data_IF_527768824614
#
_entry.id   IF_527768824614
#
_cell.length_a   1.000
_cell.length_b   1.000
_cell.length_c   1.000
_cell.angle_alpha   90.00
_cell.angle_beta   90.00
_cell.angle_gamma   90.00
#
_symmetry.space_group_name_H-M   'P 1'
#
loop_
_entity.id
_entity.type
_entity.pdbx_description
1 polymer ?
#
# COMPACT_ATOMS: atom_id res chain seq x y z
N UNK A 1 -29.86 -58.16 -100.18
CA UNK A 1 -29.46 -58.81 -98.99
C UNK A 1 -28.51 -57.40 -98.32
N UNK A 2 -28.58 -57.05 -96.93
CA UNK A 2 -29.52 -57.26 -95.73
C UNK A 2 -29.74 -55.75 -95.63
N UNK A 3 -30.92 -55.21 -95.50
CA UNK A 3 -31.55 -55.27 -93.91
C UNK A 3 -31.19 -54.02 -92.98
N UNK A 4 -31.43 -53.21 -92.28
CA UNK A 4 -31.53 -52.53 -90.77
C UNK A 4 -31.54 -53.26 -89.18
N UNK A 5 -31.47 -52.39 -88.41
CA UNK A 5 -31.53 -51.11 -88.06
C UNK A 5 -30.92 -51.03 -86.21
N UNK A 6 -31.11 -49.67 -85.69
CA UNK A 6 -31.05 -49.29 -84.55
C UNK A 6 -30.55 -50.00 -83.42
N UNK A 7 -30.05 -49.11 -82.32
CA UNK A 7 -30.23 -49.22 -80.99
C UNK A 7 -30.29 -47.32 -80.69
N UNK A 8 -31.38 -46.96 -79.91
CA UNK A 8 -31.59 -45.67 -79.07
C UNK A 8 -30.81 -46.56 -77.49
N UNK A 9 -29.86 -45.47 -77.16
CA UNK A 9 -29.63 -46.01 -75.49
C UNK A 9 -29.76 -44.25 -74.31
N UNK A 10 -30.37 -44.46 -74.12
CA UNK A 10 -30.37 -43.35 -72.79
C UNK A 10 -29.89 -43.37 -71.74
N UNK A 11 -29.02 -42.47 -71.22
CA UNK A 11 -28.09 -42.83 -70.33
C UNK A 11 -28.82 -41.20 -69.11
N UNK A 12 -29.50 -41.92 -67.82
CA UNK A 12 -29.76 -41.12 -67.01
C UNK A 12 -28.95 -41.15 -65.78
N UNK A 13 -28.73 -40.20 -65.16
CA UNK A 13 -28.34 -40.11 -63.87
C UNK A 13 -26.50 -39.50 -64.11
N UNK A 14 -25.98 -38.32 -63.22
CA UNK A 14 -26.55 -38.21 -61.78
C UNK A 14 -26.01 -36.92 -61.54
N UNK A 15 -26.91 -35.90 -60.83
CA UNK A 15 -26.71 -34.93 -59.90
C UNK A 15 -25.53 -34.84 -59.27
N UNK A 16 -24.61 -34.40 -58.84
CA UNK A 16 -23.93 -34.24 -58.05
C UNK A 16 -24.59 -33.26 -57.11
N UNK A 17 -24.84 -33.61 -55.63
CA UNK A 17 -24.89 -32.60 -54.54
C UNK A 17 -23.54 -31.59 -54.02
N UNK A 18 -24.32 -30.12 -54.22
CA UNK A 18 -22.76 -29.40 -54.05
C UNK A 18 -22.74 -29.44 -52.70
N UNK A 19 -21.09 -29.85 -52.16
CA UNK A 19 -20.94 -29.79 -50.87
C UNK A 19 -20.96 -28.16 -50.12
N UNK A 20 -22.32 -27.99 -49.46
CA UNK A 20 -21.93 -26.79 -48.81
C UNK A 20 -20.91 -26.90 -47.94
N UNK A 21 -20.21 -26.24 -48.17
CA UNK A 21 -18.61 -25.59 -47.25
C UNK A 21 -19.23 -24.86 -45.59
N UNK A 22 -19.44 -25.42 -44.45
CA UNK A 22 -20.23 -25.08 -43.93
C UNK A 22 -19.07 -24.62 -43.35
N UNK A 23 -18.78 -22.63 -42.97
CA UNK A 23 -17.76 -22.10 -42.44
C UNK A 23 -17.27 -22.89 -40.99
N UNK A 24 -15.98 -22.58 -40.87
CA UNK A 24 -15.67 -23.03 -39.50
C UNK A 24 -16.32 -22.02 -38.83
N UNK A 25 -17.22 -22.95 -37.34
CA UNK A 25 -17.79 -22.55 -36.48
C UNK A 25 -17.05 -21.29 -35.56
N UNK A 26 -16.86 -20.02 -35.74
CA UNK A 26 -16.11 -19.04 -34.49
C UNK A 26 -15.95 -19.46 -33.13
N UNK A 27 -14.90 -20.19 -32.99
CA UNK A 27 -14.71 -20.61 -31.66
C UNK A 27 -14.39 -19.37 -30.98
N UNK A 28 -15.29 -19.11 -29.72
CA UNK A 28 -15.80 -17.94 -29.17
C UNK A 28 -14.26 -17.30 -28.91
N UNK A 29 -13.78 -16.08 -29.45
CA UNK A 29 -12.25 -15.47 -29.12
C UNK A 29 -12.33 -14.90 -27.88
N UNK A 30 -11.14 -15.68 -27.11
CA UNK A 30 -11.04 -15.75 -25.65
C UNK A 30 -10.77 -14.26 -25.51
N UNK A 31 -11.60 -13.39 -24.51
CA UNK A 31 -11.27 -12.36 -23.98
C UNK A 31 -9.92 -11.58 -23.36
N UNK A 32 -9.15 -10.95 -24.30
CA UNK A 32 -7.60 -10.60 -23.59
C UNK A 32 -7.92 -9.34 -23.00
N UNK A 33 -7.45 -8.99 -21.91
CA UNK A 33 -7.62 -8.13 -21.11
C UNK A 33 -6.10 -6.91 -21.04
N UNK A 34 -6.34 -5.57 -20.89
CA UNK A 34 -4.92 -5.02 -21.19
C UNK A 34 -4.56 -4.12 -19.52
N UNK A 35 -2.99 -4.85 -19.40
CA UNK A 35 -2.50 -4.24 -18.16
C UNK A 35 -1.57 -3.04 -18.82
N UNK A 36 -1.48 -2.07 -18.07
CA UNK A 36 -0.77 -1.04 -18.50
C UNK A 36 0.97 -0.86 -17.55
N UNK A 37 1.25 -0.90 -18.22
CA UNK A 37 2.88 -1.06 -17.47
C UNK A 37 3.79 0.78 -18.13
N UNK A 38 4.56 0.86 -16.99
CA UNK A 38 5.67 1.97 -17.50
C UNK A 38 6.68 1.23 -18.51
N UNK A 39 7.11 1.98 -19.46
CA UNK A 39 7.79 1.47 -20.84
C UNK A 39 9.22 0.61 -20.66
N UNK A 40 9.52 0.98 -19.26
CA UNK A 40 10.49 0.29 -18.72
C UNK A 40 10.38 -0.90 -18.40
N UNK A 41 9.27 -1.88 -18.38
CA UNK A 41 8.94 -3.02 -17.87
C UNK A 41 7.94 -3.67 -18.64
N UNK A 42 7.97 -3.07 -20.34
CA UNK A 42 7.29 -3.46 -20.97
C UNK A 42 8.20 -5.07 -21.83
N UNK A 43 8.91 -5.05 -21.59
CA UNK A 43 9.40 -6.88 -22.01
C UNK A 43 9.35 -7.57 -20.87
N UNK A 44 9.10 -7.39 -19.60
CA UNK A 44 8.65 -8.46 -18.75
C UNK A 44 7.26 -8.43 -18.60
N UNK A 45 6.73 -7.52 -19.21
CA UNK A 45 4.78 -7.54 -19.51
C UNK A 45 4.62 -8.52 -20.47
N UNK A 46 5.61 -8.32 -21.55
CA UNK A 46 4.92 -9.41 -22.31
C UNK A 46 5.72 -11.01 -22.48
N UNK A 47 6.50 -11.20 -21.64
CA UNK A 47 6.89 -12.37 -21.07
C UNK A 47 5.79 -13.11 -20.25
N UNK A 48 5.22 -12.12 -19.35
CA UNK A 48 3.92 -12.58 -18.89
C UNK A 48 2.73 -12.94 -19.49
N UNK A 49 2.93 -12.07 -20.70
CA UNK A 49 1.52 -12.18 -21.42
C UNK A 49 1.79 -13.18 -22.59
N UNK A 50 2.88 -13.79 -22.63
CA UNK A 50 2.90 -15.15 -23.51
C UNK A 50 3.06 -16.55 -22.54
N UNK A 51 3.15 -16.17 -21.50
CA UNK A 51 2.51 -17.16 -20.63
C UNK A 51 1.46 -18.36 -21.31
N UNK A 52 1.19 -19.81 -20.84
CA UNK A 52 0.37 -20.27 -21.43
C UNK A 52 -1.07 -20.29 -20.46
N UNK A 53 -2.04 -20.02 -21.18
CA UNK A 53 -3.55 -19.54 -19.98
C UNK A 53 -3.71 -18.38 -19.61
N UNK A 54 -2.32 -17.33 -19.50
CA UNK A 54 -2.54 -16.00 -19.78
C UNK A 54 -3.21 -15.01 -20.70
N UNK A 55 -4.03 -14.35 -20.51
CA UNK A 55 -5.19 -13.52 -21.53
C UNK A 55 -5.23 -12.59 -21.21
N UNK A 56 -3.53 -11.66 -21.33
CA UNK A 56 -3.30 -10.49 -20.97
C UNK A 56 -2.43 -9.76 -22.12
N UNK A 57 -2.83 -8.59 -22.51
CA UNK A 57 -1.97 -7.89 -23.49
C UNK A 57 -1.20 -6.56 -22.77
N UNK A 58 -0.12 -5.81 -23.32
CA UNK A 58 0.74 -4.94 -22.37
C UNK A 58 0.38 -3.89 -23.25
N UNK A 59 -0.29 -2.78 -22.40
CA UNK A 59 -0.05 -0.98 -23.01
C UNK A 59 1.02 -0.55 -21.96
N UNK A 60 1.96 0.07 -23.18
CA UNK A 60 3.07 1.08 -22.03
C UNK A 60 2.09 2.47 -21.93
N UNK A 61 3.06 2.76 -21.23
CA UNK A 61 3.02 4.28 -20.75
C UNK A 61 4.41 5.07 -19.98
N UNK A 62 4.40 6.07 -20.15
CA UNK A 62 5.12 6.87 -19.55
C UNK A 62 6.07 6.33 -17.98
N UNK A 63 5.00 6.05 -17.35
CA UNK A 63 4.68 6.50 -16.00
C UNK A 63 3.38 5.74 -15.65
N UNK A 64 3.24 5.66 -13.91
CA UNK A 64 1.99 5.05 -13.66
C UNK A 64 0.98 6.73 -13.78
N UNK A 65 1.29 7.32 -13.59
CA UNK A 65 0.08 8.18 -14.16
C UNK A 65 -0.20 8.63 -15.44
N UNK A 66 0.70 7.75 -16.53
CA UNK A 66 -0.25 7.75 -18.03
C UNK A 66 -1.02 6.74 -18.21
N UNK A 67 -0.76 5.89 -17.03
CA UNK A 67 -1.46 4.50 -17.00
C UNK A 67 -3.03 5.03 -16.71
N UNK A 68 -3.02 5.48 -15.55
CA UNK A 68 -4.02 6.20 -15.21
C UNK A 68 -4.93 6.53 -16.16
N UNK A 69 -4.10 7.48 -16.67
CA UNK A 69 -5.24 8.02 -17.91
C UNK A 69 -5.73 7.29 -18.75
N UNK A 70 -4.27 6.30 -19.69
CA UNK A 70 -4.90 5.31 -20.19
C UNK A 70 -5.99 4.21 -19.70
N UNK A 71 -6.60 3.90 -18.33
CA UNK A 71 -7.38 3.08 -17.79
C UNK A 71 -8.71 3.75 -17.37
N UNK A 72 -8.29 5.41 -17.20
CA UNK A 72 -9.16 6.23 -17.28
C UNK A 72 -10.03 6.65 -19.05
N UNK A 73 -9.22 6.53 -19.92
CA UNK A 73 -10.01 7.02 -21.40
C UNK A 73 -10.21 4.92 -21.59
N UNK A 74 -10.39 3.92 -21.47
CA UNK A 74 -10.36 2.50 -21.66
C UNK A 74 -9.33 2.15 -22.69
N UNK A 75 -8.47 3.14 -23.07
CA UNK A 75 -7.35 2.46 -23.57
C UNK A 75 -6.21 1.44 -22.83
N UNK A 76 -6.51 1.13 -21.65
CA UNK A 76 -5.74 0.02 -20.94
C UNK A 76 -7.50 -0.49 -19.88
N UNK A 77 -6.86 -1.61 -19.52
CA UNK A 77 -8.24 -2.16 -18.62
C UNK A 77 -7.75 -2.07 -17.17
N UNK A 78 -6.40 -2.40 -16.89
CA UNK A 78 -6.09 -2.06 -15.76
C UNK A 78 -4.51 -1.68 -15.51
N UNK A 79 -4.92 -1.68 -13.98
CA UNK A 79 -2.88 -1.18 -13.59
C UNK A 79 -2.52 -0.93 -12.43
N UNK A 80 -1.62 -1.76 -11.96
CA UNK A 80 -0.65 -2.38 -10.35
C UNK A 80 -0.57 -0.66 -9.93
N UNK A 81 -1.08 -0.21 -8.91
CA UNK A 81 -1.08 1.05 -8.15
C UNK A 81 -0.76 0.73 -6.81
N UNK A 82 0.04 1.47 -6.48
CA UNK A 82 0.41 1.99 -4.51
C UNK A 82 -1.04 2.78 -4.10
N UNK A 83 -1.17 2.84 -2.85
CA UNK A 83 -1.86 3.70 -2.04
C UNK A 83 -1.95 5.21 -2.58
N UNK A 84 -1.02 5.61 -2.90
CA UNK A 84 -0.69 6.66 -3.56
C UNK A 84 -0.86 7.54 -4.73
N UNK A 85 -0.84 5.84 -5.95
CA UNK A 85 -1.66 6.44 -7.00
C UNK A 85 -3.28 6.24 -7.20
N UNK A 86 -3.69 5.57 -6.07
CA UNK A 86 -5.31 5.55 -5.61
C UNK A 86 -5.71 6.64 -5.63
N UNK A 87 -4.94 7.75 -4.50
CA UNK A 87 -5.31 8.73 -4.16
C UNK A 87 -5.47 9.74 -5.01
N UNK A 88 -4.51 9.16 -6.51
CA UNK A 88 -4.74 10.67 -7.44
C UNK A 88 -5.91 9.90 -8.56
N UNK A 89 -5.95 8.89 -8.37
CA UNK A 89 -7.48 8.05 -9.25
C UNK A 89 -8.70 8.68 -8.42
N UNK A 90 -8.68 8.82 -7.20
CA UNK A 90 -9.98 9.39 -6.61
C UNK A 90 -10.29 10.87 -6.77
N UNK A 91 -9.17 11.46 -6.65
CA UNK A 91 -9.34 13.13 -7.40
C UNK A 91 -9.56 13.59 -8.72
N UNK A 92 -9.08 12.77 -9.91
CA UNK A 92 -8.94 12.67 -11.09
C UNK A 92 -10.38 11.45 -11.74
N UNK A 93 -11.34 11.11 -11.31
CA UNK A 93 -12.67 10.46 -11.48
C UNK A 93 -12.65 8.84 -10.69
N UNK A 94 -13.22 9.43 -9.20
CA UNK A 94 -13.00 7.85 -8.40
C UNK A 94 -14.35 7.21 -8.88
N UNK A 95 -15.16 7.43 -9.99
CA UNK A 95 -16.17 6.64 -10.36
C UNK A 95 -15.90 5.83 -12.17
N UNK A 96 -14.69 6.33 -12.24
CA UNK A 96 -14.22 5.19 -13.28
C UNK A 96 -13.25 4.40 -13.13
N UNK A 97 -12.81 3.94 -11.78
CA UNK A 97 -11.75 3.32 -11.32
C UNK A 97 -12.95 2.24 -9.63
N UNK A 98 -12.22 1.13 -10.10
CA UNK A 98 -12.42 0.25 -9.16
C UNK A 98 -11.12 -0.48 -8.42
N UNK A 99 -10.75 -0.48 -7.31
CA UNK A 99 -9.71 -1.44 -6.53
C UNK A 99 -10.07 -2.76 -6.55
N UNK A 100 -9.91 -3.74 -7.56
CA UNK A 100 -10.76 -5.26 -7.52
C UNK A 100 -9.52 -6.29 -6.66
N UNK A 101 -8.33 -5.92 -6.54
CA UNK A 101 -7.35 -6.79 -5.91
C UNK A 101 -6.33 -5.99 -5.17
N UNK A 102 -6.02 -7.15 -3.81
CA UNK A 102 -4.92 -6.55 -3.35
C UNK A 102 -3.77 -7.28 -3.52
N UNK A 103 -2.88 -6.45 -2.95
CA UNK A 103 -1.16 -7.26 -2.71
C UNK A 103 -0.45 -7.08 -1.27
N UNK A 104 -0.89 -8.50 -0.32
CA UNK A 104 -0.71 -8.98 0.70
C UNK A 104 0.23 -9.15 1.02
N UNK A 105 1.53 -8.81 2.70
CA UNK A 105 2.42 -10.55 2.38
C UNK A 105 1.91 -11.50 3.19
N UNK A 106 2.68 -12.59 2.46
CA UNK A 106 2.30 -14.06 2.95
C UNK A 106 2.36 -14.28 4.59
N UNK A 107 3.10 -13.74 5.06
CA UNK A 107 2.50 -13.04 6.92
C UNK A 107 1.46 -12.59 7.56
N UNK A 108 0.74 -11.57 6.37
CA UNK A 108 -0.33 -11.29 7.36
C UNK A 108 -1.17 -11.17 6.06
N UNK A 109 -1.72 -12.28 5.18
CA UNK A 109 -3.15 -12.41 4.04
C UNK A 109 -3.79 -12.21 4.43
N UNK A 110 -4.61 -12.41 5.90
CA UNK A 110 -5.76 -11.76 5.88
C UNK A 110 -6.35 -10.74 6.85
N UNK A 111 -4.76 -9.74 7.28
CA UNK A 111 -5.10 -8.41 7.78
C UNK A 111 -5.24 -7.02 6.48
N UNK A 112 -6.49 -6.45 7.15
CA UNK A 112 -7.40 -5.56 6.73
C UNK A 112 -6.64 -4.36 5.95
N UNK A 113 -5.32 -4.22 6.23
CA UNK A 113 -3.97 -3.03 6.00
C UNK A 113 -2.75 -3.47 6.17
N UNK A 114 -1.85 -2.74 5.46
CA UNK A 114 -0.80 -3.18 4.88
C UNK A 114 -0.03 -2.65 6.65
N UNK A 115 -0.18 -1.80 7.29
CA UNK A 115 0.42 -1.01 8.32
C UNK A 115 -0.60 -0.10 8.92
N UNK A 116 -0.98 -0.66 10.39
CA UNK A 116 -2.03 0.06 11.31
C UNK A 116 -0.96 0.92 12.37
N UNK A 117 -1.36 2.03 12.13
CA UNK A 117 -0.24 2.75 13.02
C UNK A 117 -1.56 2.76 14.21
N UNK A 118 -0.56 2.76 15.14
CA UNK A 118 -1.10 3.09 17.03
C UNK A 118 -0.25 3.86 17.71
N UNK A 119 -0.40 4.51 18.18
CA UNK A 119 0.12 5.16 19.63
C UNK A 119 0.40 3.64 20.68
N UNK A 120 1.01 3.38 21.50
CA UNK A 120 1.42 2.62 22.63
C UNK A 120 1.86 3.40 24.09
N UNK A 121 1.54 3.57 25.18
CA UNK A 121 1.75 4.39 26.21
C UNK A 121 1.70 2.90 27.53
N UNK A 122 2.22 3.48 28.73
CA UNK A 122 1.93 3.12 29.96
C UNK A 122 0.62 3.00 30.17
N UNK A 123 0.36 2.16 30.86
CA UNK A 123 -1.45 2.07 30.69
C UNK A 123 -2.27 2.84 31.99
N UNK A 124 -1.11 2.88 32.98
CA UNK A 124 -1.35 3.70 34.32
C UNK A 124 -1.27 5.35 33.95
N UNK A 125 -0.45 5.98 33.04
CA UNK A 125 -0.03 7.42 32.61
C UNK A 125 -1.48 8.00 32.72
N UNK A 126 -1.40 9.27 33.35
CA UNK A 126 -2.49 10.13 33.40
C UNK A 126 -3.49 11.07 32.24
N UNK A 127 -3.28 10.49 31.76
CA UNK A 127 -4.00 10.90 30.22
C UNK A 127 -5.23 10.33 29.89
N UNK A 128 -6.15 11.94 29.52
CA UNK A 128 -7.49 12.23 29.52
C UNK A 128 -7.85 12.74 28.27
N UNK A 129 -7.09 13.12 27.42
CA UNK A 129 -7.55 13.65 25.95
C UNK A 129 -6.01 13.38 24.91
N UNK A 130 -6.32 13.76 23.56
CA UNK A 130 -5.40 13.99 23.14
C UNK A 130 -4.25 15.09 23.24
N UNK A 131 -4.61 16.30 23.82
CA UNK A 131 -3.69 17.39 24.42
C UNK A 131 -2.99 17.03 25.04
N UNK A 132 -3.51 15.80 26.13
CA UNK A 132 -1.99 15.37 27.79
C UNK A 132 -1.08 15.02 26.93
N UNK A 133 -0.88 14.52 25.48
CA UNK A 133 0.81 14.40 24.84
C UNK A 133 1.58 15.52 25.23
N UNK A 134 1.33 16.52 25.18
CA UNK A 134 1.85 17.94 25.51
C UNK A 134 3.06 17.43 26.39
N UNK A 135 4.05 18.21 26.33
CA UNK A 135 5.41 17.51 27.60
C UNK A 135 5.57 16.13 27.53
N UNK A 136 4.85 14.91 26.92
CA UNK A 136 5.69 14.43 26.99
C UNK A 136 7.12 13.08 26.45
N UNK A 137 7.25 12.23 26.68
CA UNK A 137 8.56 11.69 25.63
C UNK A 137 7.99 11.10 25.16
N UNK A 138 8.49 10.89 23.69
CA UNK A 138 7.90 10.18 22.83
C UNK A 138 8.97 9.25 21.73
N UNK A 139 8.72 8.27 21.16
CA UNK A 139 9.44 7.20 20.86
C UNK A 139 9.07 7.16 19.63
N UNK A 140 9.86 7.24 18.36
CA UNK A 140 9.60 7.34 16.75
C UNK A 140 10.59 6.14 16.06
N UNK A 141 9.71 5.80 15.00
CA UNK A 141 10.67 4.77 14.14
C UNK A 141 11.93 5.23 13.73
N UNK A 142 11.84 6.89 13.17
CA UNK A 142 12.52 7.83 12.71
C UNK A 142 11.61 8.58 11.56
N UNK A 143 12.49 9.39 11.09
CA UNK A 143 11.92 10.61 10.24
C UNK A 143 11.62 10.45 9.04
N UNK A 144 10.05 10.71 8.39
CA UNK A 144 10.15 10.81 7.44
C UNK A 144 9.12 8.89 7.13
N UNK A 145 9.29 8.40 8.16
CA UNK A 145 8.35 6.73 8.09
C UNK A 145 6.96 7.44 8.24
N UNK A 146 6.16 6.34 7.79
CA UNK A 146 4.62 6.44 8.03
C UNK A 146 4.48 6.49 9.58
N UNK A 147 4.00 5.53 9.85
CA UNK A 147 3.18 5.23 11.96
C UNK A 147 4.48 5.33 12.60
N UNK A 148 5.21 6.04 12.53
CA UNK A 148 5.87 7.09 13.04
C UNK A 148 6.43 8.60 13.66
N UNK A 149 6.54 8.96 11.88
CA UNK A 149 6.50 10.14 11.86
C UNK A 149 5.37 10.75 11.12
N UNK A 150 5.20 10.49 9.97
CA UNK A 150 4.28 11.29 9.16
C UNK A 150 2.64 10.77 9.44
N UNK A 151 2.26 10.13 10.41
CA UNK A 151 1.05 9.93 10.38
C UNK A 151 0.57 10.50 11.95
N UNK A 152 1.57 10.22 12.47
CA UNK A 152 1.04 11.20 14.33
C UNK A 152 0.81 12.78 14.08
N UNK A 153 2.28 13.23 12.97
CA UNK A 153 2.69 14.49 12.98
C UNK A 153 0.97 14.90 11.78
N UNK A 154 0.52 14.22 10.85
CA UNK A 154 -0.80 14.66 10.33
C UNK A 154 -2.18 14.99 11.50
N UNK A 155 -2.07 13.39 12.29
CA UNK A 155 -3.28 13.15 12.94
C UNK A 155 -3.20 14.56 14.54
N UNK A 156 -2.12 14.51 14.81
CA UNK A 156 -1.82 15.58 16.18
C UNK A 156 -2.11 17.15 15.34
N UNK A 157 -1.96 17.32 14.29
CA UNK A 157 -2.20 18.19 13.54
C UNK A 157 -3.62 18.50 13.01
N UNK A 158 -4.09 17.84 12.82
CA UNK A 158 -6.20 17.85 12.66
C UNK A 158 -6.79 17.89 14.11
N UNK A 159 -5.72 16.67 15.48
CA UNK A 159 -6.66 16.82 16.17
C UNK A 159 -6.09 18.86 16.93
N UNK A 160 -5.63 19.81 16.44
CA UNK A 160 -4.74 20.69 16.70
C UNK A 160 -3.89 20.33 18.29
N UNK A 161 -3.13 19.06 18.54
CA UNK A 161 -2.38 18.96 19.55
C UNK A 161 -0.71 19.48 18.70
N UNK A 162 -0.42 20.30 17.76
CA UNK A 162 0.37 21.24 17.04
C UNK A 162 0.01 22.24 16.58
N UNK A 163 0.51 23.51 16.42
CA UNK A 163 0.22 24.15 15.68
C UNK A 163 0.01 24.10 14.04
N UNK A 164 -0.39 25.41 13.16
CA UNK A 164 0.09 25.34 11.82
C UNK A 164 1.57 24.65 11.24
N UNK A 165 1.57 24.16 10.24
CA UNK A 165 3.02 23.82 9.87
C UNK A 165 2.63 24.89 8.29
N UNK A 166 3.06 26.05 8.44
CA UNK A 166 3.19 26.85 7.47
C UNK A 166 3.96 28.04 7.75
N UNK A 167 4.82 28.15 8.79
CA UNK A 167 5.72 28.91 8.72
C UNK A 167 6.80 29.64 7.91
N UNK A 168 6.12 30.71 6.91
CA UNK A 168 7.39 30.78 5.37
C UNK A 168 8.53 30.99 5.59
N UNK A 169 9.16 31.41 6.85
CA UNK A 169 10.54 31.42 7.18
C UNK A 169 11.22 29.84 7.28
N UNK A 170 10.69 28.91 7.76
CA UNK A 170 11.38 27.65 7.74
C UNK A 170 11.36 26.67 6.44
N UNK A 171 11.96 25.82 6.48
CA UNK A 171 11.54 24.94 4.96
C UNK A 171 10.60 23.88 5.86
N UNK A 172 9.55 23.29 4.91
CA UNK A 172 8.75 22.33 5.26
C UNK A 172 9.44 21.84 6.54
N UNK A 173 10.29 20.94 6.47
CA UNK A 173 10.85 19.81 7.22
C UNK A 173 11.23 20.16 9.08
N UNK A 174 11.64 21.79 8.34
CA UNK A 174 12.17 22.18 9.95
C UNK A 174 10.17 22.34 10.51
N UNK A 175 9.33 23.12 9.80
CA UNK A 175 8.27 23.53 10.30
C UNK A 175 7.52 22.06 11.54
N UNK A 176 8.11 20.78 10.72
CA UNK A 176 7.60 19.25 11.54
C UNK A 176 8.41 19.51 12.85
N UNK A 177 9.48 19.49 12.56
CA UNK A 177 10.53 19.13 13.37
C UNK A 177 10.23 20.29 14.63
N UNK A 178 10.10 22.06 13.94
CA UNK A 178 9.85 22.45 14.94
C UNK A 178 8.68 22.21 15.82
N UNK A 179 7.71 21.84 15.57
CA UNK A 179 6.21 21.60 16.32
C UNK A 179 6.83 20.04 17.08
N UNK A 180 7.21 19.13 16.86
CA UNK A 180 7.07 18.02 17.76
C UNK A 180 8.27 18.17 18.85
N UNK A 181 9.17 19.00 18.23
CA UNK A 181 10.24 19.85 19.74
C UNK A 181 9.12 20.30 20.58
N UNK A 182 8.29 21.59 19.93
CA UNK A 182 7.91 22.42 21.03
C UNK A 182 6.62 21.27 21.71
N UNK A 183 6.57 19.81 20.92
CA UNK A 183 5.21 19.17 21.71
C UNK A 183 5.56 18.11 22.96
N UNK A 184 6.99 17.78 22.36
CA UNK A 184 7.40 16.70 23.52
C UNK A 184 8.76 17.05 24.48
N UNK A 185 8.59 16.97 25.29
CA UNK A 185 10.05 17.11 26.10
C UNK A 185 11.36 16.30 26.07
N UNK A 186 11.22 15.52 25.36
CA UNK A 186 12.22 14.14 24.81
C UNK A 186 11.70 13.75 24.01
N UNK A 187 12.47 12.96 22.71
CA UNK A 187 12.07 12.12 21.89
C UNK A 187 13.49 11.23 21.31
N UNK A 188 12.84 10.52 20.37
CA UNK A 188 13.96 9.48 19.67
C UNK A 188 13.49 9.53 18.29
N UNK A 189 14.01 10.56 17.78
CA UNK A 189 13.38 10.68 16.29
C UNK A 189 14.97 10.28 15.51
N UNK A 190 15.28 9.22 14.88
CA UNK A 190 16.63 9.06 14.32
C UNK A 190 16.63 9.51 12.61
N UNK A 191 17.69 9.88 12.20
CA UNK A 191 18.08 9.69 10.69
C UNK A 191 18.41 10.84 9.57
N UNK A 192 18.69 11.19 8.38
CA UNK A 192 18.61 12.06 8.01
C UNK A 192 17.76 12.92 8.26
N UNK A 193 17.73 14.16 8.43
CA UNK A 193 16.82 15.21 8.59
C UNK A 193 16.59 15.89 7.57
N UNK A 194 17.87 16.20 7.29
CA UNK A 194 17.61 17.06 5.62
C UNK A 194 18.83 16.54 4.87
N UNK A 195 18.57 16.56 3.57
CA UNK A 195 19.79 15.65 2.80
C UNK A 195 21.18 16.50 2.96
N UNK A 196 20.79 18.01 2.53
CA UNK A 196 22.22 18.70 3.16
C UNK A 196 22.71 18.37 4.62
N UNK A 197 24.11 18.30 3.71
CA UNK A 197 24.57 17.90 5.47
C UNK A 197 24.98 18.73 6.56
N UNK A 198 24.44 20.59 6.38
CA UNK A 198 25.29 21.19 7.21
C UNK A 198 23.81 21.54 7.64
N UNK A 199 22.58 21.67 7.33
CA UNK A 199 21.17 21.69 7.30
C UNK A 199 20.89 20.54 8.48
N UNK A 200 21.64 19.87 7.79
CA UNK A 200 20.82 18.50 8.93
C UNK A 200 21.63 18.33 10.71
N UNK A 201 22.53 18.64 10.16
CA UNK A 201 23.69 18.95 11.56
C UNK A 201 23.14 20.41 12.38
N UNK A 202 23.12 21.13 11.50
CA UNK A 202 22.30 22.19 12.46
C UNK A 202 20.94 22.05 12.96
N UNK A 203 20.10 21.36 12.28
CA UNK A 203 18.68 20.72 12.78
C UNK A 203 18.73 20.14 13.82
N UNK A 204 19.88 19.31 13.97
CA UNK A 204 20.08 18.15 14.92
C UNK A 204 20.09 18.64 16.46
N UNK A 205 21.43 19.58 16.32
CA UNK A 205 21.67 20.95 17.05
C UNK A 205 20.45 21.65 17.60
N UNK A 206 19.80 21.83 17.16
CA UNK A 206 18.70 23.22 17.70
C UNK A 206 17.60 22.39 17.86
N UNK A 207 17.28 21.10 17.70
CA UNK A 207 16.04 20.29 18.07
C UNK A 207 16.59 19.16 18.44
N UNK A 208 17.64 19.63 19.45
CA UNK A 208 18.20 18.03 19.84
C UNK A 208 17.55 17.43 21.21
N UNK A 209 16.28 17.81 21.49
CA UNK A 209 15.52 16.94 22.43
C UNK A 209 14.61 16.24 21.38
N UNK A 210 14.75 16.71 20.61
CA UNK A 210 13.89 14.92 19.68
C UNK A 210 14.98 13.72 19.35
N UNK A 211 16.08 14.18 20.03
CA UNK A 211 17.48 12.94 20.17
C UNK A 211 17.69 12.06 21.39
N UNK A 212 17.02 12.96 22.09
CA UNK A 212 17.29 12.63 23.39
C UNK A 212 17.41 11.42 24.25
N UNK A 213 16.53 10.62 23.56
CA UNK A 213 16.16 9.15 24.19
C UNK A 213 16.29 8.48 23.11
N UNK A 214 17.28 8.50 22.29
CA UNK A 214 18.21 7.29 20.83
C UNK A 214 19.25 7.27 22.14
N UNK A 215 19.54 5.70 21.49
CA UNK A 215 20.56 4.93 21.86
C UNK A 215 22.02 6.04 21.95
N UNK A 216 22.37 7.14 20.81
CA UNK A 216 23.09 7.55 20.90
C UNK A 216 23.18 9.20 20.41
N UNK A 217 22.24 10.19 21.64
CA UNK A 217 21.65 11.05 21.25
C UNK A 217 22.50 12.34 20.53
N UNK A 218 23.96 12.22 20.61
CA UNK A 218 24.72 12.42 19.63
C UNK A 218 25.09 12.37 17.83
N UNK A 219 24.87 10.96 17.91
CA UNK A 219 24.51 10.65 16.30
C UNK A 219 23.13 11.00 15.95
N UNK A 220 22.06 10.31 16.75
CA UNK A 220 21.05 10.13 16.23
C UNK A 220 20.20 9.78 14.82
N UNK A 221 20.92 8.74 14.47
CA UNK A 221 21.07 8.24 12.92
C UNK A 221 20.89 6.90 13.26
N UNK A 222 20.30 6.15 12.02
CA UNK A 222 20.44 4.60 11.79
C UNK A 222 22.00 3.91 11.43
N UNK A 223 22.54 2.54 12.55
CA UNK A 223 21.32 2.18 13.12
C UNK A 223 21.25 2.68 14.43
N UNK A 224 20.17 2.36 15.44
CA UNK A 224 20.10 3.15 16.88
C UNK A 224 19.22 1.97 17.42
N UNK A 225 19.32 1.87 18.45
CA UNK A 225 18.66 0.47 19.39
C UNK A 225 16.84 0.72 19.76
N UNK A 226 16.42 2.09 19.54
CA UNK A 226 15.69 2.49 20.22
C UNK A 226 14.89 3.62 18.78
N UNK A 227 15.36 2.90 17.54
CA UNK A 227 14.69 3.37 16.62
C UNK A 227 14.17 2.27 15.54
N UNK A 228 13.49 2.39 14.84
CA UNK A 228 12.60 1.73 14.10
C UNK A 228 11.47 1.02 15.02
N UNK A 229 10.30 0.34 14.29
CA UNK A 229 9.08 -0.05 14.86
C UNK A 229 8.94 -0.76 16.45
N UNK A 230 10.24 -2.10 16.14
CA UNK A 230 10.47 -2.61 17.33
C UNK A 230 11.38 -1.52 18.47
N UNK A 231 12.06 -0.73 18.33
CA UNK A 231 13.48 0.01 19.09
C UNK A 231 11.89 1.12 19.61
N UNK A 232 11.18 1.78 18.86
CA UNK A 232 10.38 2.71 19.48
C UNK A 232 9.78 2.08 20.71
N UNK A 233 9.38 0.87 20.63
CA UNK A 233 8.60 0.22 21.47
C UNK A 233 9.72 -0.13 22.70
N UNK A 234 10.97 -0.31 22.50
CA UNK A 234 12.20 -0.26 23.37
C UNK A 234 12.24 0.92 24.44
N UNK A 235 12.08 1.72 23.15
CA UNK A 235 12.41 3.33 23.89
C UNK A 235 11.27 3.48 24.53
N UNK A 236 9.80 3.08 24.90
CA UNK A 236 8.98 3.47 25.83
C UNK A 236 9.44 2.45 27.27
N UNK A 237 9.53 1.15 26.92
CA UNK A 237 9.65 0.25 27.59
C UNK A 237 11.20 0.39 29.00
N UNK A 238 12.23 0.72 27.97
CA UNK A 238 14.05 0.88 28.70
C UNK A 238 14.07 1.97 28.75
N UNK A 239 13.88 3.25 28.04
CA UNK A 239 14.84 4.74 27.79
C UNK A 239 13.90 5.15 28.37
N UNK A 240 12.24 5.06 29.39
CA UNK A 240 11.97 5.93 30.14
C UNK A 240 10.98 6.71 28.91
N UNK A 241 10.52 6.36 27.83
CA UNK A 241 9.25 6.91 26.70
C UNK A 241 8.26 6.92 27.70
N UNK A 242 7.52 7.83 26.96
CA UNK A 242 6.03 8.00 27.30
C UNK A 242 5.00 7.55 26.42
N UNK A 243 5.37 7.71 24.90
CA UNK A 243 4.59 7.17 23.83
C UNK A 243 5.38 6.93 23.06
N UNK A 244 5.01 5.43 22.65
CA UNK A 244 5.81 4.76 21.19
C UNK A 244 5.11 4.96 19.72
N UNK A 245 5.22 5.84 19.33
CA UNK A 245 4.62 5.50 17.72
C UNK A 245 5.18 4.52 16.92
N UNK A 246 4.41 3.35 16.79
CA UNK A 246 4.84 2.06 16.04
C UNK A 246 3.57 1.49 15.11
N UNK A 247 3.49 0.10 14.55
CA UNK A 247 2.73 -1.08 13.89
C UNK A 247 2.26 -1.85 14.99
N UNK A 248 0.74 -2.26 14.68
CA UNK A 248 0.03 -3.33 15.58
C UNK A 248 1.19 -4.71 16.00
N UNK A 249 1.56 -5.14 14.19
CA UNK A 249 2.70 -5.94 14.04
C UNK A 249 3.33 -6.08 15.65
N UNK A 250 4.69 -5.16 15.01
CA UNK A 250 5.52 -5.05 16.23
C UNK A 250 5.24 -4.66 17.72
N UNK A 251 3.86 -4.38 17.60
CA UNK A 251 3.62 -4.42 19.29
C UNK A 251 3.64 -6.06 19.68
N UNK A 252 2.52 -6.48 18.57
CA UNK A 252 2.06 -8.40 18.23
C UNK A 252 3.85 -8.81 19.23
N UNK A 253 4.67 -8.36 18.29
CA UNK A 253 5.85 -9.07 18.08
C UNK A 253 6.73 -8.71 19.86
N UNK A 254 6.53 -7.63 19.87
CA UNK A 254 7.32 -7.12 20.98
C UNK A 254 6.57 -7.56 22.46
N UNK A 255 5.38 -7.69 22.57
CA UNK A 255 5.08 -8.43 23.75
C UNK A 255 4.73 -10.00 24.02
N UNK A 256 5.20 -10.41 22.60
CA UNK A 256 5.13 -12.10 22.36
C UNK A 256 3.64 -12.65 21.71
N UNK A 257 2.89 -11.56 21.32
CA UNK A 257 0.96 -12.04 21.21
C UNK A 257 1.33 -12.35 19.81
N UNK A 258 0.15 -13.46 20.11
CA UNK A 258 0.24 -14.71 18.79
C UNK A 258 -0.03 -13.41 17.38
N UNK A 259 0.76 -13.72 15.83
CA UNK A 259 0.30 -13.09 14.52
C UNK A 259 -0.74 -13.48 13.72
N UNK A 260 -1.44 -12.98 13.45
CA UNK A 260 -2.53 -13.73 12.07
C UNK A 260 -3.61 -14.64 12.96
N UNK A 261 -3.63 -15.03 14.71
CA UNK A 261 -4.89 -15.57 15.17
C UNK A 261 -4.69 -14.61 15.88
N UNK A 262 -5.67 -15.37 17.48
CA UNK A 262 -6.10 -14.60 18.66
C UNK A 262 -5.43 -13.21 19.23
N UNK A 263 -5.39 -12.60 19.02
CA UNK A 263 -4.94 -11.21 19.85
C UNK A 263 -5.00 -10.67 21.21
N UNK A 264 -5.82 -12.01 21.80
CA UNK A 264 -5.49 -12.44 23.40
C UNK A 264 -3.90 -13.24 24.07
N UNK A 265 -3.64 -13.85 23.34
CA UNK A 265 -2.70 -15.22 23.78
C UNK A 265 -1.52 -14.39 23.69
N UNK A 266 -0.35 -14.67 24.71
CA UNK A 266 0.49 -15.06 24.27
C UNK A 266 1.31 -16.15 24.24
N UNK A 267 2.21 -15.77 23.33
CA UNK A 267 2.40 -17.03 22.53
C UNK A 267 4.11 -17.42 22.87
N UNK A 268 4.48 -16.04 22.78
CA UNK A 268 5.71 -15.98 22.96
C UNK A 268 6.48 -15.13 24.69
N UNK A 269 7.09 -15.29 25.59
CA UNK A 269 7.98 -15.05 26.45
C UNK A 269 9.04 -13.50 26.47
N UNK A 270 9.14 -11.86 26.12
CA UNK A 270 10.05 -11.38 25.44
C UNK A 270 10.63 -10.40 26.53
N UNK A 271 9.89 -10.23 27.91
CA UNK A 271 10.62 -9.91 29.32
C UNK A 271 9.46 -8.40 29.73
N UNK A 272 8.80 -8.09 28.40
CA UNK A 272 7.50 -6.94 28.41
C UNK A 272 6.14 -7.28 28.87
N UNK A 273 5.96 -7.55 30.27
CA UNK A 273 4.34 -7.65 30.00
C UNK A 273 3.11 -6.26 29.68
N UNK A 274 2.74 -7.16 28.64
CA UNK A 274 1.25 -6.40 27.66
C UNK A 274 0.53 -5.50 28.58
N UNK A 275 0.47 -6.24 29.84
CA UNK A 275 -0.93 -5.62 30.56
C UNK A 275 -0.77 -4.51 31.47
N UNK A 276 1.02 -3.72 31.22
CA UNK A 276 1.49 -2.71 31.82
C UNK A 276 1.33 -1.86 31.01
N UNK A 277 0.81 -1.69 29.60
CA UNK A 277 0.85 -0.65 28.55
C UNK A 277 -0.55 -0.82 27.78
N UNK A 278 -0.94 0.23 27.17
CA UNK A 278 -2.23 0.47 26.82
C UNK A 278 -1.88 0.97 25.23
N UNK A 279 -2.50 0.45 23.87
CA UNK A 279 -3.04 1.39 23.15
C UNK A 279 -3.87 3.04 23.16
N UNK A 280 -3.16 3.70 22.91
CA UNK A 280 -4.13 5.48 22.96
C UNK A 280 -4.83 5.64 21.99
N UNK A 281 -6.13 5.97 22.41
CA UNK A 281 -6.90 6.13 20.69
C UNK A 281 -6.85 7.44 20.37
N UNK A 282 -7.07 7.94 18.93
CA UNK A 282 -7.63 9.09 18.26
C UNK A 282 -8.41 10.20 19.64
N UNK A 283 -9.20 9.29 20.32
CA UNK A 283 -10.52 10.32 20.75
C UNK A 283 -10.45 10.16 22.17
N UNK A 284 -8.60 10.12 22.52
CA UNK A 284 -8.40 10.24 23.95
C UNK A 284 -8.57 9.03 25.02
N UNK A 285 -9.58 7.68 24.60
CA UNK A 285 -9.43 6.35 25.51
C UNK A 285 -7.73 5.46 25.29
N UNK A 286 -8.13 4.67 25.78
CA UNK A 286 -7.32 3.60 25.79
C UNK A 286 -7.81 2.58 25.75
N UNK A 287 -7.06 1.18 25.17
CA UNK A 287 -7.87 0.24 25.25
C UNK A 287 -6.52 -1.26 25.39
N UNK A 288 -6.47 -1.99 26.20
CA UNK A 288 -5.54 -2.93 26.60
C UNK A 288 -5.00 -3.13 25.51
N UNK A 289 -3.27 -3.99 25.71
CA UNK A 289 -3.06 -4.57 24.77
C UNK A 289 -3.45 -6.00 23.99
N UNK A 290 -3.57 -6.52 24.95
CA UNK A 290 -4.47 -8.04 24.37
C UNK A 290 -5.62 -7.30 24.08
N UNK A 291 -6.20 -7.70 22.94
CA UNK A 291 -7.48 -7.37 22.03
C UNK A 291 -6.97 -6.56 20.93
N UNK A 292 -7.78 -5.84 20.46
CA UNK A 292 -8.44 -5.31 19.07
C UNK A 292 -7.70 -3.88 19.25
N UNK A 293 -6.65 -3.57 18.46
CA UNK A 293 -5.78 -2.22 18.45
C UNK A 293 -6.75 -0.73 18.07
N UNK A 294 -6.94 0.29 18.31
CA UNK A 294 -7.44 1.53 18.51
C UNK A 294 -6.11 2.27 17.22
N UNK A 295 -6.42 2.40 15.84
CA UNK A 295 -5.54 2.43 15.18
C UNK A 295 -5.88 3.81 15.02
N UNK A 296 -4.81 4.74 14.92
CA UNK A 296 -4.20 6.17 13.91
C UNK A 296 -5.43 6.81 12.44
N UNK A 297 -4.33 5.80 12.29
CA UNK A 297 -4.65 5.89 10.54
C UNK A 297 -3.99 4.27 10.04
N UNK A 298 -4.77 3.75 8.77
CA UNK A 298 -3.98 2.57 8.48
C UNK A 298 -3.43 2.75 6.80
N UNK A 299 -2.37 2.28 6.82
CA UNK A 299 -2.23 2.39 5.51
C UNK A 299 -2.41 1.25 4.42
N UNK A 300 -3.26 1.55 3.12
CA UNK A 300 -4.14 0.30 2.45
C UNK A 300 -2.81 -0.74 1.97
N UNK A 301 -3.31 -1.81 1.51
CA UNK A 301 -2.36 -2.28 0.50
C UNK A 301 -2.43 -2.02 -0.79
N UNK A 302 -1.01 -2.55 -1.26
CA UNK A 302 -0.96 -1.92 -2.92
C UNK A 302 -1.95 -2.95 -3.60
N UNK A 303 -2.52 -2.28 -4.76
CA UNK A 303 -3.17 -3.65 -5.55
C UNK A 303 -3.58 -3.16 -6.86
N UNK A 304 -4.34 -3.41 -7.40
CA UNK A 304 -5.21 -3.16 -8.85
C UNK A 304 -5.89 -2.59 -9.25
N UNK A 305 -5.86 -1.90 -9.62
CA UNK A 305 -7.41 -0.51 -10.06
C UNK A 305 -7.57 -0.82 -11.51
N UNK A 306 -8.99 -1.04 -11.93
CA UNK A 306 -9.67 -1.18 -13.23
C UNK A 306 -10.58 -0.38 -13.23
N UNK A 307 -10.50 -0.27 -14.81
CA UNK A 307 -12.05 0.62 -15.04
C UNK A 307 -13.46 0.26 -14.80
N UNK A 308 -14.18 1.09 -14.13
CA UNK A 308 -15.62 0.80 -13.69
C UNK A 308 -16.25 -0.32 -15.20
N UNK A 309 -16.10 0.02 -16.15
CA UNK A 309 -16.52 -1.03 -17.13
C UNK A 309 -16.39 -2.34 -17.31
N UNK A 310 -15.39 -2.55 -16.42
CA UNK A 310 -14.63 -3.80 -16.38
C UNK A 310 -15.39 -4.52 -14.79
N UNK A 311 -16.26 -4.01 -14.03
CA UNK A 311 -16.90 -4.47 -12.77
C UNK A 311 -17.26 -5.81 -12.92
N UNK A 312 -18.38 -6.31 -14.41
CA UNK A 312 -18.69 -7.57 -14.61
C UNK A 312 -18.13 -8.62 -14.88
N UNK A 313 -16.65 -8.17 -15.30
CA UNK A 313 -15.15 -9.22 -15.23
C UNK A 313 -14.36 -9.16 -14.44
N UNK A 314 -14.44 -8.62 -13.03
CA UNK A 314 -13.30 -8.63 -11.98
C UNK A 314 -13.35 -10.03 -11.42
N UNK A 315 -14.23 -11.01 -11.68
CA UNK A 315 -13.73 -12.15 -11.22
C UNK A 315 -12.95 -13.00 -12.00
N UNK A 316 -12.95 -12.45 -13.65
CA UNK A 316 -12.23 -13.06 -14.74
C UNK A 316 -10.68 -12.62 -14.31
N UNK A 317 -10.61 -11.33 -13.74
CA UNK A 317 -9.49 -10.62 -14.03
C UNK A 317 -8.47 -11.14 -12.69
N UNK A 318 -9.84 -11.02 -11.65
CA UNK A 318 -8.90 -12.10 -10.57
C UNK A 318 -8.02 -13.50 -10.85
N UNK A 319 -8.72 -13.78 -11.86
CA UNK A 319 -8.26 -15.23 -11.83
C UNK A 319 -7.07 -14.97 -13.14
N UNK A 320 -7.17 -14.15 -13.94
CA UNK A 320 -5.86 -14.10 -14.49
C UNK A 320 -4.38 -13.44 -13.81
N UNK A 321 -4.86 -12.44 -12.90
CA UNK A 321 -3.71 -12.67 -12.07
C UNK A 321 -3.43 -13.43 -10.65
N UNK A 322 -4.28 -14.62 -10.55
CA UNK A 322 -3.70 -15.46 -9.65
C UNK A 322 -2.88 -16.28 -10.52
N UNK A 323 -3.65 -16.72 -11.84
CA UNK A 323 -2.71 -17.26 -12.61
C UNK A 323 -1.26 -17.06 -12.56
N UNK A 324 -1.19 -15.60 -13.18
CA UNK A 324 0.15 -14.87 -13.24
C UNK A 324 1.20 -14.81 -11.98
N UNK A 325 0.43 -14.64 -10.93
CA UNK A 325 1.07 -14.84 -9.57
C UNK A 325 1.61 -16.10 -9.59
N UNK A 326 1.05 -17.22 -9.76
CA UNK A 326 1.21 -18.42 -9.37
C UNK A 326 2.66 -18.84 -10.70
N UNK A 327 2.53 -18.78 -11.65
CA UNK A 327 3.30 -18.87 -12.60
C UNK A 327 4.54 -18.23 -12.27
N UNK A 328 4.79 -17.12 -11.98
CA UNK A 328 6.30 -16.63 -11.79
C UNK A 328 6.83 -16.61 -10.64
N UNK A 329 5.65 -17.43 -9.87
CA UNK A 329 6.18 -17.77 -8.49
C UNK A 329 7.01 -19.27 -8.86
N UNK A 330 6.59 -20.31 -9.80
CA UNK A 330 7.05 -21.11 -10.19
C UNK A 330 8.51 -21.13 -10.54
N UNK A 331 8.20 -20.29 -11.45
CA UNK A 331 9.31 -20.06 -12.65
C UNK A 331 10.64 -18.72 -12.17
N UNK A 332 10.43 -18.27 -10.98
CA UNK A 332 11.10 -17.12 -10.40
C UNK A 332 11.20 -16.41 -11.80
N UNK A 333 10.03 -15.71 -12.09
CA UNK A 333 9.69 -14.68 -13.35
C UNK A 333 10.05 -13.27 -12.43
N UNK A 334 10.59 -12.68 -13.53
CA UNK A 334 11.26 -11.10 -13.05
C UNK A 334 9.57 -10.15 -12.97
N UNK A 335 8.68 -10.38 -14.00
CA UNK A 335 7.20 -9.73 -13.93
C UNK A 335 6.41 -10.07 -12.62
N UNK A 336 7.03 -10.63 -11.61
CA UNK A 336 6.49 -11.13 -10.36
C UNK A 336 6.59 -9.42 -9.86
N UNK A 337 7.71 -8.63 -9.37
CA UNK A 337 8.46 -8.02 -8.63
C UNK A 337 8.11 -6.19 -9.68
N UNK A 338 8.55 -6.49 -10.81
CA UNK A 338 8.69 -5.70 -12.14
C UNK A 338 6.93 -5.24 -12.74
N UNK A 339 6.13 -5.96 -12.71
CA UNK A 339 5.06 -5.99 -13.52
C UNK A 339 3.80 -5.97 -12.25
N UNK A 340 3.68 -7.21 -11.20
CA UNK A 340 2.50 -7.29 -10.49
C UNK A 340 3.28 -7.03 -9.40
N UNK A 341 4.19 -6.34 -9.12
CA UNK A 341 4.77 -5.91 -7.32
C UNK A 341 4.84 -6.74 -6.48
N UNK A 342 4.62 -7.99 -6.81
CA UNK A 342 4.77 -9.39 -6.15
C UNK A 342 6.20 -9.18 -5.68
N UNK A 343 6.70 -9.38 -4.55
CA UNK A 343 7.74 -9.81 -4.07
C UNK A 343 7.82 -11.47 -3.78
N UNK A 344 8.46 -12.49 -4.58
CA UNK A 344 8.80 -14.17 -4.83
C UNK A 344 9.02 -14.34 -2.60
N UNK A 345 7.81 -15.19 -2.68
CA UNK A 345 8.21 -16.03 -1.29
C UNK A 345 7.43 -14.50 -0.05
N UNK A 346 7.86 -13.70 -0.30
CA UNK A 346 7.09 -12.44 0.44
C UNK A 346 5.48 -12.03 0.53
N UNK A 347 5.17 -11.49 -0.79
CA UNK A 347 3.82 -11.16 -0.63
C UNK A 347 3.26 -12.29 -1.89
N UNK A 348 1.71 -11.60 -2.07
CA UNK A 348 0.97 -12.93 -2.97
C UNK A 348 -0.30 -11.56 -3.54
N UNK A 349 -0.90 -12.32 -4.42
CA UNK A 349 -2.09 -11.52 -4.51
C UNK A 349 -3.25 -12.05 -3.79
N UNK A 350 -4.33 -11.30 -3.53
CA UNK A 350 -5.54 -11.15 -2.32
C UNK A 350 -6.97 -10.73 -2.97
N UNK A 351 -8.21 -11.49 -3.52
CA UNK A 351 -9.11 -10.45 -3.51
C UNK A 351 -9.20 -9.77 -1.98
N UNK A 352 -10.17 -8.74 -2.33
CA UNK A 352 -10.53 -7.89 -1.61
C UNK A 352 -12.09 -7.70 -1.40
N UNK A 353 -12.87 -8.91 -1.64
CA UNK A 353 -14.06 -8.83 -1.29
C UNK A 353 -14.87 -8.26 -2.29
N UNK A 354 -15.22 -7.59 -2.21
CA UNK A 354 -16.28 -6.80 -3.37
C UNK A 354 -14.60 -5.34 -3.93
N UNK A 355 -15.38 -5.15 -5.11
CA UNK A 355 -14.44 -3.83 -6.17
C UNK A 355 -14.69 -3.14 -4.93
N UNK A 356 -14.15 -1.90 -4.90
CA UNK A 356 -14.16 -0.21 -4.35
C UNK A 356 -13.68 1.05 -5.14
N UNK A 357 -14.55 1.94 -5.32
CA UNK A 357 -14.18 3.01 -5.52
C UNK A 357 -12.82 3.77 -4.53
N UNK A 358 -11.46 3.88 -5.33
CA UNK A 358 -10.43 4.55 -4.82
C UNK A 358 -10.99 5.47 -3.75
N UNK A 359 -12.17 6.44 -3.29
CA UNK A 359 -11.38 7.17 -2.48
C UNK A 359 -12.59 6.02 -1.18
N UNK A 360 -13.29 5.24 -1.77
CA UNK A 360 -13.69 4.32 -0.68
C UNK A 360 -12.85 3.64 -0.26
N UNK A 361 -11.80 3.31 -1.05
CA UNK A 361 -10.65 1.92 -0.46
C UNK A 361 -9.87 3.21 0.47
N UNK A 362 -9.91 4.71 0.33
CA UNK A 362 -8.92 4.97 1.21
C UNK A 362 -9.45 5.68 2.22
N UNK A 363 -10.76 5.94 2.20
CA UNK A 363 -11.58 6.04 3.65
C UNK A 363 -11.60 5.04 4.43
N UNK A 364 -11.72 3.62 4.09
CA UNK A 364 -11.71 2.33 5.11
C UNK A 364 -10.30 2.88 6.26
N UNK A 365 -8.96 3.40 5.10
CA UNK A 365 -7.85 3.17 5.99
C UNK A 365 -7.13 4.69 7.22
N UNK A 366 -8.50 5.66 6.75
CA UNK A 366 -8.51 7.27 7.27
C UNK A 366 -7.28 7.68 7.03
N UNK A 367 -6.64 7.04 5.41
CA UNK A 367 -5.20 7.42 4.99
C UNK A 367 -5.41 8.84 4.30
N UNK A 368 -6.39 9.55 3.23
CA UNK A 368 -6.42 10.25 2.91
C UNK A 368 -5.66 11.81 2.90
N UNK A 369 -5.99 11.86 4.17
CA UNK A 369 -5.46 12.98 5.02
C UNK A 369 -4.12 13.22 5.11
N UNK A 370 -3.48 11.35 5.17
CA UNK A 370 -2.18 11.21 5.41
C UNK A 370 -1.27 11.68 4.14
N UNK A 371 -1.70 11.20 2.66
CA UNK A 371 -1.25 11.40 1.70
C UNK A 371 -1.53 12.74 1.25
N UNK A 372 -2.64 13.35 1.19
CA UNK A 372 -3.01 14.43 1.10
C UNK A 372 -2.62 15.53 2.11
N UNK A 373 -1.34 15.36 3.12
CA UNK A 373 -0.70 16.14 4.43
C UNK A 373 -0.36 17.53 4.03
N UNK A 374 -0.61 18.24 4.12
CA UNK A 374 0.06 19.78 3.94
C UNK A 374 1.80 19.43 4.51
N UNK A 375 2.38 20.18 3.88
CA UNK A 375 4.26 20.07 4.15
C UNK A 375 4.67 21.25 4.61
N UNK A 376 3.71 22.16 4.47
CA UNK A 376 4.61 23.76 4.43
C UNK A 376 3.88 25.10 4.06
N UNK A 377 4.15 26.03 3.36
CA UNK A 377 3.63 27.01 3.00
C UNK A 377 3.44 26.32 1.44
N UNK A 378 2.19 26.56 0.81
CA UNK A 378 1.58 26.22 -0.31
C UNK A 378 2.46 26.62 -1.34
N UNK A 379 3.26 28.02 -1.10
CA UNK A 379 3.98 28.29 -2.36
C UNK A 379 4.54 27.52 -3.22
N UNK A 380 4.29 27.56 -4.34
CA UNK A 380 5.01 26.45 -5.81
C UNK A 380 6.44 26.72 -5.61
N UNK A 381 7.33 26.16 -5.21
CA UNK A 381 8.90 26.21 -6.05
C UNK A 381 9.12 26.04 -7.53
N UNK A 382 8.45 27.11 -7.92
CA UNK A 382 8.52 27.72 -9.03
C UNK A 382 10.49 27.85 -9.31
N UNK A 383 11.16 27.35 -10.24
CA UNK A 383 12.24 27.13 -10.74
C UNK A 383 12.51 28.33 -11.73
N UNK A 384 13.31 29.51 -10.84
CA UNK A 384 13.62 30.58 -11.17
C UNK A 384 14.03 30.41 -12.72
#
# INVERSE_FOLDING_TARGET
MKTAPSLLLLLLGALLPAALHGAPADTPSVRKYKICVPEMVLDECNNLARQDGVHLTCVPARDRLECLDKVHTHKADFVPVDPEDIYIAANNGDNHFAVFKEIRTKEEPNEEFRYEAVAVIHKNQPLRSVQDLRGLKSCHTGVGRNVGYKIPLTKLSNFHVIGALNDKSLTARENELRELSGLFSKACLVGNWSADPELNKRLKKQYSNLCALCEHPDICNYPDHYSGYDGALRCLSDNGGEVAWTKVYYVKKHFGIAIGGDPTVVVNQTGYDPSEYAYFCPDGTKKPILGRACRWAARPWQGFLASDDLLNEVPQLRQQLKLANTLGEQQDASWLSKVLLVLKGKTTVVDNGQPLSPQAYLNKANYSDVIGRNFGPNDPIRSA
#
